data_IF_294112364855
#
_entry.id   IF_294112364855
#
_cell.length_a   1.000
_cell.length_b   1.000
_cell.length_c   1.000
_cell.angle_alpha   90.00
_cell.angle_beta   90.00
_cell.angle_gamma   90.00
#
_symmetry.space_group_name_H-M   'P 1'
#
loop_
_entity.id
_entity.type
_entity.pdbx_description
1 polymer ?
#
# COMPACT_ATOMS: atom_id res chain seq x y z
N UNK A 1 13.56 -6.91 9.88
CA UNK A 1 12.86 -6.95 8.41
C UNK A 1 11.89 -7.27 8.35
N UNK A 2 10.43 -6.13 8.43
CA UNK A 2 9.26 -6.38 7.84
C UNK A 2 8.73 -7.62 6.82
N UNK A 3 8.15 -8.33 6.90
CA UNK A 3 7.90 -9.44 5.58
C UNK A 3 6.10 -9.34 5.19
N UNK A 4 6.38 -8.35 4.31
CA UNK A 4 5.03 -7.78 3.74
C UNK A 4 5.07 -9.05 2.00
N UNK A 5 3.55 -9.30 2.23
CA UNK A 5 3.16 -9.99 1.13
C UNK A 5 2.28 -9.92 -0.20
N UNK A 6 2.40 -9.97 -1.57
CA UNK A 6 1.73 -9.36 -2.37
C UNK A 6 1.38 -10.34 -3.54
N UNK A 7 0.37 -10.60 -3.90
CA UNK A 7 -0.34 -11.14 -5.20
C UNK A 7 0.28 -10.64 -6.70
N UNK A 8 1.12 -11.45 -7.84
CA UNK A 8 2.03 -10.43 -8.91
C UNK A 8 0.84 -9.83 -9.68
N UNK A 9 0.02 -11.05 -9.76
CA UNK A 9 -0.97 -10.62 -10.95
C UNK A 9 -2.00 -9.10 -10.65
N UNK A 10 -1.84 -9.06 -9.08
CA UNK A 10 -2.72 -7.60 -8.50
C UNK A 10 -2.01 -6.41 -8.20
N UNK A 11 -0.78 -6.20 -8.32
CA UNK A 11 0.21 -5.11 -7.92
C UNK A 11 0.02 -4.07 -8.07
N UNK A 12 -1.14 -3.57 -9.00
CA UNK A 12 -1.99 -2.41 -9.03
C UNK A 12 -3.15 -2.64 -9.48
N UNK A 13 -4.39 -1.62 -9.26
CA UNK A 13 -5.56 -1.61 -9.81
C UNK A 13 -5.52 -0.69 -11.43
N UNK A 14 -5.69 -1.10 -12.36
CA UNK A 14 -5.78 -0.91 -13.60
C UNK A 14 -6.14 0.56 -14.14
N UNK A 15 -5.40 1.56 -14.59
CA UNK A 15 -5.80 2.80 -15.41
C UNK A 15 -5.67 3.83 -14.31
N UNK A 16 -5.26 3.25 -12.74
CA UNK A 16 -5.58 4.13 -11.90
C UNK A 16 -4.21 4.09 -11.07
N UNK A 17 -3.72 5.35 -10.33
CA UNK A 17 -2.72 5.06 -9.26
C UNK A 17 -2.45 4.41 -7.99
N UNK A 18 -3.85 3.37 -8.05
CA UNK A 18 -3.76 2.35 -6.98
C UNK A 18 -2.94 1.53 -6.62
N UNK A 19 -1.93 1.35 -5.95
CA UNK A 19 -1.45 -0.02 -5.68
C UNK A 19 -1.64 -1.03 -4.31
N UNK A 20 -1.22 -2.30 -4.81
CA UNK A 20 -1.78 -3.13 -3.38
C UNK A 20 0.02 -3.84 -3.42
N UNK A 21 1.01 -3.54 -4.08
CA UNK A 21 2.44 -4.05 -3.57
C UNK A 21 2.65 -2.92 -2.95
N UNK A 22 2.98 -2.52 -1.47
CA UNK A 22 3.46 -1.64 -0.76
C UNK A 22 4.77 -1.69 -1.07
N UNK A 23 5.89 -2.79 -1.24
CA UNK A 23 6.66 -2.02 -1.60
C UNK A 23 7.41 -1.32 -3.25
N UNK A 24 6.30 -1.53 -4.05
CA UNK A 24 6.40 -0.52 -5.10
C UNK A 24 5.54 0.89 -5.23
N UNK A 25 4.67 0.31 -4.42
CA UNK A 25 4.42 1.99 -3.78
C UNK A 25 5.14 2.64 -3.23
N UNK A 26 5.69 1.92 -2.38
CA UNK A 26 7.04 3.25 -1.70
C UNK A 26 8.10 3.28 -2.61
N UNK A 27 8.49 2.41 -3.47
CA UNK A 27 9.78 2.80 -4.52
C UNK A 27 8.97 3.77 -5.67
N UNK A 28 7.90 3.65 -5.92
CA UNK A 28 7.47 4.75 -7.05
C UNK A 28 7.64 6.65 -6.25
N UNK A 29 6.94 6.33 -4.86
CA UNK A 29 6.26 7.31 -3.96
C UNK A 29 7.94 7.85 -4.34
N UNK A 30 8.98 7.64 -3.83
CA UNK A 30 10.06 7.58 -3.40
C UNK A 30 11.07 7.85 -4.46
N UNK A 31 11.22 7.48 -5.51
CA UNK A 31 11.66 8.02 -6.87
C UNK A 31 10.96 9.28 -7.69
N UNK A 32 9.63 9.23 -7.14
CA UNK A 32 9.14 10.93 -7.43
C UNK A 32 9.68 12.03 -6.61
N UNK A 33 9.87 11.52 -5.61
CA UNK A 33 10.17 12.70 -4.27
C UNK A 33 11.71 12.94 -5.04
N UNK A 34 12.50 12.09 -5.36
CA UNK A 34 13.19 12.62 -5.90
C UNK A 34 13.69 13.19 -7.43
N UNK A 35 12.72 12.67 -7.78
CA UNK A 35 12.82 13.95 -9.20
C UNK A 35 12.20 15.26 -8.85
N UNK A 36 11.38 15.70 -7.94
CA UNK A 36 11.05 16.57 -7.47
C UNK A 36 11.72 17.40 -6.86
N UNK A 37 12.99 16.93 -6.47
CA UNK A 37 13.73 17.48 -5.19
C UNK A 37 15.09 18.03 -6.71
N UNK A 38 15.52 16.95 -7.80
CA UNK A 38 16.41 16.62 -7.95
C UNK A 38 16.32 17.53 -9.56
N UNK A 39 14.99 18.01 -10.08
CA UNK A 39 14.56 18.32 -11.27
C UNK A 39 13.41 19.03 -11.13
N UNK A 40 13.36 20.14 -10.56
CA UNK A 40 11.58 20.86 -10.01
C UNK A 40 10.80 21.21 -11.44
N UNK A 41 11.93 21.16 -12.77
CA UNK A 41 11.43 21.90 -13.70
C UNK A 41 10.01 20.39 -14.13
N UNK A 42 10.61 19.28 -13.55
CA UNK A 42 9.43 17.89 -13.44
C UNK A 42 8.06 18.79 -13.45
N UNK A 43 7.58 18.97 -12.18
CA UNK A 43 6.37 19.75 -11.82
C UNK A 43 6.11 21.03 -12.57
N UNK A 44 6.81 21.82 -12.92
CA UNK A 44 6.33 23.15 -13.79
C UNK A 44 6.20 22.56 -15.35
N UNK A 45 6.50 21.29 -15.57
CA UNK A 45 6.03 21.06 -16.82
C UNK A 45 4.23 20.35 -16.24
N UNK A 46 3.98 19.92 -15.62
CA UNK A 46 2.32 19.10 -15.42
C UNK A 46 1.82 20.43 -15.30
N UNK A 47 2.33 21.23 -14.39
CA UNK A 47 1.62 22.60 -14.17
C UNK A 47 1.02 23.42 -15.37
N UNK A 48 1.74 23.44 -16.73
CA UNK A 48 1.26 23.68 -17.95
C UNK A 48 0.24 23.03 -18.79
N UNK A 49 -0.21 21.84 -17.93
CA UNK A 49 -0.99 21.12 -18.64
C UNK A 49 -2.34 21.07 -18.07
N UNK A 50 -2.25 21.46 -16.92
CA UNK A 50 -3.44 22.33 -15.51
C UNK A 50 -4.72 23.18 -16.63
N UNK A 51 -4.15 24.33 -17.60
CA UNK A 51 -4.97 24.76 -18.20
C UNK A 51 -5.74 24.12 -19.42
N UNK A 52 -5.13 22.97 -20.12
CA UNK A 52 -5.50 21.95 -21.12
C UNK A 52 -6.37 21.22 -19.84
N UNK A 53 -6.08 20.47 -19.18
CA UNK A 53 -7.07 19.39 -18.40
C UNK A 53 -8.51 20.24 -18.18
N UNK A 54 -8.22 21.69 -17.37
CA UNK A 54 -9.41 22.11 -16.70
C UNK A 54 -10.21 22.11 -18.51
N UNK A 55 -9.82 22.97 -19.40
CA UNK A 55 -10.60 22.94 -20.80
C UNK A 55 -11.29 21.56 -21.11
N UNK A 56 -10.49 20.44 -21.13
CA UNK A 56 -10.81 19.02 -21.08
C UNK A 56 -11.96 18.57 -20.42
N UNK A 57 -11.84 18.72 -18.93
CA UNK A 57 -12.88 18.89 -17.94
C UNK A 57 -14.34 18.95 -18.16
N UNK A 58 -14.04 20.49 -18.36
CA UNK A 58 -15.63 21.82 -18.57
C UNK A 58 -16.04 20.92 -19.94
N UNK A 59 -15.59 20.64 -20.99
CA UNK A 59 -15.85 19.86 -22.34
C UNK A 59 -16.77 18.74 -22.22
N UNK A 60 -15.67 17.85 -21.33
CA UNK A 60 -16.68 16.19 -20.99
C UNK A 60 -17.47 16.81 -20.07
N UNK A 61 -17.69 17.46 -19.17
CA UNK A 61 -19.10 17.21 -17.67
C UNK A 61 -20.33 17.96 -18.67
N UNK A 62 -20.01 19.04 -19.83
CA UNK A 62 -21.35 19.20 -20.34
C UNK A 62 -21.46 18.43 -21.59
N UNK A 63 -20.99 17.51 -22.15
CA UNK A 63 -21.20 16.23 -22.80
C UNK A 63 -21.40 15.32 -22.16
N UNK A 64 -21.63 14.70 -20.86
CA UNK A 64 -21.72 14.11 -19.77
C UNK A 64 -23.24 14.04 -19.75
N UNK A 65 -23.87 15.84 -19.30
CA UNK A 65 -25.05 15.97 -18.90
C UNK A 65 -26.09 15.76 -19.94
N UNK A 66 -25.36 16.12 -21.23
CA UNK A 66 -26.53 16.29 -22.73
C UNK A 66 -26.78 14.77 -23.33
N UNK A 67 -25.73 13.29 -22.20
CA UNK A 67 -25.86 11.97 -23.11
C UNK A 67 -26.20 11.12 -22.18
N UNK A 68 -26.03 11.17 -20.97
CA UNK A 68 -26.49 10.67 -19.81
C UNK A 68 -25.25 9.58 -19.31
N UNK A 69 -24.48 9.29 -19.89
CA UNK A 69 -23.23 8.56 -19.79
C UNK A 69 -22.21 9.08 -18.98
N UNK A 70 -21.87 8.82 -18.05
CA UNK A 70 -21.01 8.63 -17.03
C UNK A 70 -19.97 8.11 -17.43
N UNK A 71 -18.73 8.90 -18.09
CA UNK A 71 -17.16 8.23 -17.65
C UNK A 71 -16.02 9.17 -17.73
N UNK A 72 -15.36 8.31 -16.31
CA UNK A 72 -14.42 9.16 -15.44
C UNK A 72 -13.25 9.64 -16.53
N UNK A 73 -13.57 10.57 -16.46
CA UNK A 73 -12.28 10.79 -16.93
C UNK A 73 -10.28 10.66 -16.51
N UNK A 74 -10.80 10.76 -15.27
CA UNK A 74 -9.60 9.99 -14.11
C UNK A 74 -9.33 8.60 -14.63
N UNK A 75 -9.78 8.28 -15.87
CA UNK A 75 -9.72 6.60 -16.30
C UNK A 75 -8.81 6.64 -17.24
N UNK A 76 -7.21 6.39 -17.14
CA UNK A 76 -6.56 6.89 -18.68
C UNK A 76 -7.13 5.89 -19.91
N UNK A 77 -7.78 4.63 -19.75
CA UNK A 77 -8.33 4.28 -20.57
C UNK A 77 -9.01 5.00 -21.40
N UNK A 78 -10.04 5.68 -20.84
CA UNK A 78 -10.73 6.91 -21.97
C UNK A 78 -9.79 7.97 -22.75
N UNK A 79 -8.72 8.09 -22.17
CA UNK A 79 -7.84 9.29 -23.00
C UNK A 79 -6.95 8.37 -23.80
N UNK A 80 -6.84 7.09 -23.68
CA UNK A 80 -6.58 6.45 -24.64
C UNK A 80 -7.24 6.17 -26.06
N UNK A 81 -8.51 5.57 -25.81
CA UNK A 81 -9.38 5.46 -27.13
C UNK A 81 -9.91 7.00 -27.21
N UNK A 82 -9.44 8.20 -26.83
CA UNK A 82 -9.58 8.91 -27.79
C UNK A 82 -9.23 8.95 -29.20
N UNK A 83 -9.98 9.54 -29.94
CA UNK A 83 -9.40 9.84 -31.58
C UNK A 83 -10.61 10.78 -32.19
N UNK A 84 -10.27 11.31 -33.50
CA UNK A 84 -10.82 11.86 -33.84
C UNK A 84 -12.24 12.52 -33.73
N UNK A 85 -13.19 10.91 -33.86
CA UNK A 85 -14.76 10.56 -33.78
C UNK A 85 -15.02 10.54 -32.61
N UNK A 86 -14.16 9.78 -31.64
CA UNK A 86 -14.36 9.92 -30.43
C UNK A 86 -13.76 10.47 -29.34
N UNK A 87 -14.30 11.17 -28.29
CA UNK A 87 -14.04 11.85 -27.35
C UNK A 87 -12.60 13.46 -27.75
N UNK A 88 -12.91 13.66 -29.07
CA UNK A 88 -11.55 14.20 -29.52
C UNK A 88 -11.31 15.55 -28.54
N UNK A 89 -12.41 15.65 -27.72
CA UNK A 89 -11.63 17.17 -27.29
C UNK A 89 -10.36 16.35 -25.92
N UNK A 90 -10.75 15.49 -25.83
CA UNK A 90 -9.33 14.94 -24.61
C UNK A 90 -8.19 14.45 -25.40
N UNK A 91 -7.88 14.56 -26.92
CA UNK A 91 -7.07 14.57 -27.22
C UNK A 91 -5.40 15.33 -27.30
N UNK A 92 -5.96 16.47 -27.04
CA UNK A 92 -4.79 17.63 -26.53
C UNK A 92 -4.40 17.29 -24.95
N UNK A 93 -5.20 16.51 -24.01
CA UNK A 93 -5.03 16.42 -22.73
C UNK A 93 -3.92 15.11 -22.94
N UNK A 94 -4.50 13.97 -23.88
CA UNK A 94 -3.53 13.10 -23.51
C UNK A 94 -2.21 12.91 -24.47
N UNK A 95 -1.90 14.08 -25.50
CA UNK A 95 -1.15 14.54 -26.28
C UNK A 95 0.08 14.67 -24.98
N UNK A 96 -0.66 16.11 -24.59
CA UNK A 96 0.17 16.59 -23.48
C UNK A 96 0.86 15.71 -22.35
N UNK A 97 0.20 14.56 -21.90
CA UNK A 97 0.07 13.81 -21.02
C UNK A 97 1.58 12.95 -21.25
N UNK A 98 1.24 12.23 -23.00
CA UNK A 98 2.19 11.51 -23.15
C UNK A 98 3.49 12.54 -23.49
N UNK A 99 3.67 13.71 -24.28
CA UNK A 99 4.70 14.52 -24.01
C UNK A 99 5.55 14.88 -23.02
N UNK A 100 5.09 14.67 -21.85
CA UNK A 100 5.58 14.89 -20.28
C UNK A 100 6.24 13.80 -19.85
N UNK A 101 5.40 12.84 -20.20
CA UNK A 101 5.60 11.05 -19.88
C UNK A 101 7.34 11.07 -20.63
N UNK A 102 6.89 11.06 -21.69
CA UNK A 102 8.13 11.24 -22.90
C UNK A 102 9.58 11.61 -22.44
N UNK A 103 9.13 13.33 -21.97
CA UNK A 103 10.44 14.04 -21.79
C UNK A 103 11.29 13.41 -20.73
N UNK A 104 10.27 12.54 -19.95
CA UNK A 104 11.35 12.43 -18.59
C UNK A 104 11.42 11.10 -18.97
N UNK A 105 11.63 10.28 -20.17
CA UNK A 105 11.60 8.70 -19.83
C UNK A 105 11.23 7.91 -19.05
N UNK A 106 9.47 8.39 -18.53
CA UNK A 106 8.95 7.45 -17.61
C UNK A 106 8.49 6.48 -18.30
N UNK A 107 8.00 6.51 -19.49
CA UNK A 107 7.26 5.74 -20.85
C UNK A 107 8.13 5.21 -21.95
N UNK A 108 8.03 4.13 -22.63
CA UNK A 108 8.56 3.56 -23.60
C UNK A 108 7.85 3.86 -25.20
N UNK A 109 8.44 4.19 -25.73
CA UNK A 109 7.73 4.07 -27.36
C UNK A 109 6.42 3.04 -27.59
N UNK A 110 6.41 2.25 -27.22
CA UNK A 110 5.00 1.28 -26.85
C UNK A 110 3.97 1.69 -26.00
N UNK A 111 4.15 2.57 -25.19
CA UNK A 111 3.47 2.85 -23.84
C UNK A 111 2.71 1.84 -23.22
N UNK A 112 3.28 0.79 -23.33
CA UNK A 112 2.77 -0.65 -22.43
C UNK A 112 2.68 -0.59 -21.70
N UNK A 113 3.23 0.36 -20.60
CA UNK A 113 3.46 0.70 -19.29
C UNK A 113 3.24 2.50 -19.03
N UNK A 114 1.55 1.90 -18.12
CA UNK A 114 1.09 3.32 -17.95
C UNK A 114 1.19 4.06 -17.19
N UNK A 115 1.74 3.55 -15.78
CA UNK A 115 1.72 3.92 -14.68
C UNK A 115 1.81 5.44 -14.49
N UNK A 116 2.96 5.94 -14.73
CA UNK A 116 3.42 7.41 -14.98
C UNK A 116 2.26 7.98 -15.97
N UNK A 117 1.69 7.95 -17.10
CA UNK A 117 0.83 8.66 -17.35
C UNK A 117 -0.69 8.34 -16.46
N UNK A 118 -0.91 7.49 -15.82
CA UNK A 118 -2.16 7.74 -15.05
C UNK A 118 -1.52 7.96 -13.79
N UNK A 119 -0.17 8.34 -12.98
CA UNK A 119 -0.41 9.00 -12.26
C UNK A 119 0.14 10.51 -12.70
N UNK A 120 0.49 10.90 -13.76
CA UNK A 120 0.45 12.44 -14.39
C UNK A 120 -1.29 12.66 -14.25
N UNK A 121 -2.14 11.96 -15.02
CA UNK A 121 -3.90 12.09 -15.36
C UNK A 121 -4.23 12.89 -13.96
N UNK A 122 -3.78 12.08 -12.37
CA UNK A 122 -4.47 11.80 -11.44
C UNK A 122 -3.52 13.22 -10.47
N UNK A 123 -2.49 13.22 -10.81
CA UNK A 123 -1.83 14.41 -10.53
C UNK A 123 -2.60 15.79 -10.60
N UNK A 124 -2.48 16.29 -12.14
CA UNK A 124 -3.00 17.29 -12.52
C UNK A 124 -4.25 18.33 -11.85
N UNK A 125 -4.86 17.42 -11.39
CA UNK A 125 -6.31 17.86 -10.51
C UNK A 125 -6.18 17.71 -9.27
N UNK A 126 -5.39 17.35 -8.54
CA UNK A 126 -4.90 17.15 -7.27
C UNK A 126 -3.94 18.64 -7.61
N UNK A 127 -2.89 18.62 -8.29
CA UNK A 127 -2.12 20.11 -8.23
C UNK A 127 -2.79 21.51 -8.50
N UNK A 128 -3.84 21.56 -9.06
CA UNK A 128 -4.57 22.56 -9.90
C UNK A 128 -6.01 22.86 -7.86
N UNK A 129 -6.23 21.62 -7.44
CA UNK A 129 -7.09 22.14 -6.65
C UNK A 129 -6.60 22.02 -5.34
N UNK A 130 -5.34 21.69 -5.32
CA UNK A 130 -4.36 22.11 -3.98
C UNK A 130 -4.64 23.39 -3.23
N UNK A 131 -4.08 24.05 -3.45
CA UNK A 131 -4.25 25.52 -3.14
C UNK A 131 -5.95 25.88 -2.24
N UNK A 132 -7.12 25.54 -2.98
CA UNK A 132 -8.49 25.66 -2.44
C UNK A 132 -8.75 24.40 -1.32
N UNK A 133 -7.84 23.33 -1.35
CA UNK A 133 -8.06 22.57 -0.48
C UNK A 133 -6.78 23.02 1.50
N UNK A 134 -5.60 23.65 0.66
CA UNK A 134 -5.16 24.35 1.62
C UNK A 134 -6.14 25.56 2.49
N UNK A 135 -6.85 26.02 1.57
CA UNK A 135 -7.24 27.24 2.61
C UNK A 135 -8.49 26.52 3.31
N UNK A 136 -9.22 25.53 2.92
CA UNK A 136 -10.12 24.60 3.66
C UNK A 136 -9.75 24.08 4.98
N UNK A 137 -8.39 23.40 4.49
CA UNK A 137 -7.82 23.03 5.86
C UNK A 137 -7.58 24.19 6.53
N UNK A 138 -6.58 25.65 6.45
CA UNK A 138 -6.24 26.46 7.43
C UNK A 138 -7.82 26.68 8.02
N UNK A 139 -8.95 27.31 7.51
CA UNK A 139 -10.29 27.80 8.07
C UNK A 139 -10.60 26.77 8.86
N UNK A 140 -10.43 25.54 9.22
CA UNK A 140 -10.63 24.30 10.19
C UNK A 140 -9.76 24.17 10.70
N UNK A 141 -8.67 24.50 11.07
CA UNK A 141 -7.27 24.12 12.16
C UNK A 141 -7.27 25.60 12.91
N UNK A 142 -7.37 26.92 11.96
CA UNK A 142 -6.92 28.50 12.98
C UNK A 142 -8.18 28.37 14.10
N UNK A 143 -9.23 27.61 14.35
CA UNK A 143 -9.99 27.83 15.53
C UNK A 143 -9.21 27.10 16.46
N UNK A 144 -8.45 26.45 15.95
CA UNK A 144 -7.41 25.00 17.07
C UNK A 144 -6.40 25.73 17.61
N UNK A 145 -6.32 26.81 16.62
CA UNK A 145 -4.39 27.24 17.32
C UNK A 145 -3.47 26.66 16.67
N UNK A 146 -3.84 25.62 15.28
CA UNK A 146 -2.87 24.57 15.16
C UNK A 146 -2.05 25.68 13.89
N UNK A 147 -1.26 25.21 13.89
CA UNK A 147 -0.55 25.89 12.27
C UNK A 147 -0.20 24.47 11.52
N UNK A 148 -0.65 24.65 9.80
CA UNK A 148 -0.70 23.69 9.14
C UNK A 148 0.89 23.00 8.89
N UNK A 149 1.18 22.01 8.94
CA UNK A 149 2.59 21.47 8.69
C UNK A 149 2.72 21.84 7.18
N UNK A 150 3.91 22.43 6.81
CA UNK A 150 4.58 22.82 5.82
C UNK A 150 4.52 21.49 4.16
N UNK A 151 4.91 20.33 5.23
CA UNK A 151 4.98 19.37 3.86
C UNK A 151 3.27 19.22 3.62
N UNK A 152 1.98 19.84 4.08
CA UNK A 152 0.24 19.68 3.52
C UNK A 152 0.24 20.95 2.91
N UNK A 153 1.17 21.47 3.54
CA UNK A 153 1.35 23.46 2.41
C UNK A 153 1.90 23.07 0.58
N UNK A 154 2.87 22.37 0.83
CA UNK A 154 3.86 21.96 -0.10
C UNK A 154 3.20 20.81 -1.09
N UNK A 155 2.44 21.10 -2.32
CA UNK A 155 1.98 20.30 -3.03
C UNK A 155 2.99 19.07 -3.76
N UNK A 156 2.87 17.82 -3.70
CA UNK A 156 3.87 16.88 -4.25
C UNK A 156 2.82 16.04 -5.31
N UNK A 157 3.56 15.64 -6.53
CA UNK A 157 3.10 14.51 -7.14
C UNK A 157 2.73 12.83 -6.66
N UNK A 158 3.12 12.65 -5.71
CA UNK A 158 2.74 11.63 -5.11
C UNK A 158 1.78 11.85 -4.01
N UNK A 159 0.91 12.94 -4.17
CA UNK A 159 -0.26 13.37 -3.50
C UNK A 159 -1.31 12.59 -3.99
N UNK A 160 -1.00 12.22 -5.31
CA UNK A 160 -2.42 11.40 -6.15
C UNK A 160 -1.46 9.88 -6.25
N UNK A 161 -1.23 9.14 -5.54
CA UNK A 161 -0.13 7.64 -5.45
C UNK A 161 -1.17 7.16 -4.28
N UNK A 162 -1.89 5.85 -4.66
CA UNK A 162 -2.66 5.71 -3.26
C UNK A 162 -2.08 3.97 -2.83
N UNK A 163 -2.26 3.83 -1.79
CA UNK A 163 -2.09 1.92 -1.49
C UNK A 163 -3.20 1.87 -1.17
N UNK A 164 -3.92 0.16 -1.80
CA UNK A 164 -5.12 -0.27 -1.45
C UNK A 164 -5.69 0.07 -0.22
N UNK A 165 -6.04 1.05 1.05
CA UNK A 165 -6.23 0.53 2.38
C UNK A 165 -7.83 -0.20 2.63
N UNK A 166 -7.82 -1.34 3.41
CA UNK A 166 -9.00 -1.78 3.77
C UNK A 166 -10.47 -1.22 3.51
N UNK A 167 -10.95 -0.30 3.55
CA UNK A 167 -12.18 0.51 3.73
C UNK A 167 -12.81 0.86 2.21
N UNK A 168 -12.09 0.61 1.29
CA UNK A 168 -12.74 0.99 -0.09
C UNK A 168 -12.67 0.24 -1.18
N UNK A 169 -13.52 -1.40 -0.54
CA UNK A 169 -13.55 -2.27 -1.57
C UNK A 169 -14.76 -2.09 -1.94
N UNK A 170 -15.62 -1.89 -3.05
CA UNK A 170 -17.02 -2.05 -3.55
C UNK A 170 -17.40 -3.30 -3.26
N UNK A 171 -18.24 -3.63 -2.81
CA UNK A 171 -19.16 -4.57 -2.12
C UNK A 171 -19.24 -5.95 -2.97
N UNK A 172 -18.73 -5.25 -4.64
CA UNK A 172 -19.53 -6.14 -6.12
C UNK A 172 -17.84 -6.82 -6.30
N UNK A 173 -17.03 -6.64 -5.78
CA UNK A 173 -15.70 -7.59 -5.91
C UNK A 173 -14.79 -8.49 -4.80
N UNK A 174 -16.22 -9.34 -4.50
CA UNK A 174 -16.37 -10.10 -3.37
C UNK A 174 -14.96 -11.37 -3.14
N UNK A 175 -14.43 -11.35 -4.31
CA UNK A 175 -13.68 -12.57 -3.83
C UNK A 175 -12.59 -12.22 -3.57
N UNK A 176 -12.13 -10.94 -2.94
CA UNK A 176 -10.94 -10.98 -2.34
C UNK A 176 -10.72 -10.78 -0.62
N UNK A 177 -11.81 -10.97 -0.04
CA UNK A 177 -12.70 -10.47 1.74
C UNK A 177 -11.37 -11.33 2.51
N UNK A 178 -11.02 -12.38 2.01
CA UNK A 178 -9.71 -12.83 2.67
C UNK A 178 -8.89 -11.89 3.49
N UNK A 179 -8.45 -10.33 3.28
CA UNK A 179 -7.79 -9.38 3.61
C UNK A 179 -8.27 -8.38 4.58
N UNK A 180 -10.10 -8.54 4.19
CA UNK A 180 -10.31 -7.16 5.25
C UNK A 180 -10.57 -7.21 6.71
N UNK A 181 -9.79 -8.75 7.20
CA UNK A 181 -10.06 -8.75 8.49
C UNK A 181 -11.52 -9.72 9.06
N UNK A 182 -12.53 -9.40 7.74
CA UNK A 182 -13.61 -9.89 8.24
C UNK A 182 -13.95 -11.42 7.68
N UNK A 183 -13.20 -11.78 6.57
CA UNK A 183 -12.89 -13.17 6.24
C UNK A 183 -12.03 -13.80 6.53
N UNK A 184 -10.62 -13.27 7.31
CA UNK A 184 -9.59 -13.96 7.06
C UNK A 184 -9.70 -15.58 7.76
N UNK A 185 -9.24 -16.43 7.40
CA UNK A 185 -9.69 -18.13 7.94
C UNK A 185 -9.21 -18.50 9.29
N UNK A 186 -8.04 -17.36 9.35
CA UNK A 186 -7.37 -17.93 10.91
C UNK A 186 -7.56 -16.24 11.98
N UNK A 187 -8.13 -16.40 12.97
CA UNK A 187 -8.52 -15.56 14.16
C UNK A 187 -7.21 -15.55 14.88
N UNK A 188 -6.38 -14.72 15.42
CA UNK A 188 -5.44 -14.60 16.43
C UNK A 188 -6.23 -14.84 18.12
N UNK A 189 -6.96 -15.92 17.77
CA UNK A 189 -7.73 -16.79 19.55
C UNK A 189 -7.50 -17.73 19.72
N UNK A 190 -6.45 -17.84 20.40
CA UNK A 190 -6.03 -19.05 21.18
C UNK A 190 -7.06 -19.75 21.82
N UNK A 191 -7.91 -19.93 21.85
CA UNK A 191 -8.96 -20.94 21.92
C UNK A 191 -8.83 -22.50 21.60
N UNK A 192 -9.71 -23.18 22.68
CA UNK A 192 -9.61 -24.80 22.28
C UNK A 192 -10.65 -25.17 21.05
N UNK A 193 -11.87 -24.11 20.84
CA UNK A 193 -12.68 -24.10 19.71
C UNK A 193 -12.00 -24.26 17.99
N UNK A 194 -11.13 -22.91 18.35
CA UNK A 194 -10.36 -23.23 16.94
C UNK A 194 -9.28 -23.82 16.77
N UNK A 195 -8.49 -24.65 17.86
CA UNK A 195 -7.63 -25.37 17.19
C UNK A 195 -8.27 -26.71 16.90
N UNK A 196 -9.81 -27.00 17.46
CA UNK A 196 -10.42 -28.21 17.19
C UNK A 196 -10.77 -28.01 15.55
N UNK A 197 -11.34 -26.86 15.45
CA UNK A 197 -11.92 -26.65 14.26
C UNK A 197 -11.30 -26.69 12.80
N UNK A 198 -9.93 -26.45 13.59
CA UNK A 198 -8.18 -26.04 12.46
C UNK A 198 -8.04 -27.53 12.30
N UNK A 199 -8.22 -28.54 13.43
CA UNK A 199 -7.79 -29.94 13.06
C UNK A 199 -6.24 -29.98 13.33
N UNK A 200 -5.64 -29.18 14.43
CA UNK A 200 -4.60 -29.06 15.35
C UNK A 200 -3.99 -30.19 15.56
N UNK A 201 -3.18 -31.20 15.44
CA UNK A 201 -2.76 -32.38 15.81
C UNK A 201 -1.83 -31.87 16.80
N UNK A 202 -1.42 -32.51 17.77
CA UNK A 202 -0.07 -33.33 17.75
C UNK A 202 0.85 -31.84 19.01
N UNK A 203 0.03 -31.48 19.51
CA UNK A 203 0.80 -29.17 19.80
C UNK A 203 0.60 -30.20 21.69
N UNK A 204 1.35 -29.75 22.46
CA UNK A 204 1.64 -29.96 23.66
C UNK A 204 -0.46 -29.57 24.16
N UNK A 205 -0.81 -30.42 25.14
CA UNK A 205 -1.64 -30.20 25.75
C UNK A 205 -2.38 -28.61 26.55
N UNK A 206 -1.12 -28.04 26.63
CA UNK A 206 -0.77 -26.90 27.15
C UNK A 206 -1.69 -25.83 26.24
N UNK A 207 -0.56 -25.70 24.66
CA UNK A 207 -0.93 -24.95 23.93
C UNK A 207 -2.54 -24.74 23.44
N UNK A 208 -3.77 -25.64 24.01
CA UNK A 208 -4.57 -25.79 23.24
C UNK A 208 -5.60 -24.63 24.27
N UNK A 209 -5.50 -24.09 25.34
CA UNK A 209 -6.50 -24.04 26.47
C UNK A 209 -6.64 -23.00 27.14
N UNK A 210 -6.53 -21.42 26.31
CA UNK A 210 -6.05 -20.45 27.30
C UNK A 210 -6.89 -19.44 27.36
N UNK A 211 -8.36 -19.75 26.71
CA UNK A 211 -9.63 -18.62 26.95
C UNK A 211 -11.26 -19.43 27.02
N UNK A 212 -11.39 -19.68 28.15
CA UNK A 212 -12.98 -18.85 28.33
C UNK A 212 -13.14 -18.36 29.50
N UNK A 213 -12.46 -17.54 30.20
CA UNK A 213 -11.96 -17.78 31.55
C UNK A 213 -13.02 -16.44 32.40
N UNK A 214 -13.47 -15.41 31.77
CA UNK A 214 -14.54 -14.20 32.00
C UNK A 214 -15.79 -14.89 31.92
N UNK A 215 -16.09 -15.41 30.18
CA UNK A 215 -17.36 -15.79 30.82
C UNK A 215 -18.02 -17.03 31.84
N UNK A 216 -17.03 -17.95 31.59
CA UNK A 216 -17.00 -19.03 32.39
C UNK A 216 -17.09 -18.42 34.51
N UNK A 217 -16.11 -17.15 34.25
CA UNK A 217 -16.11 -16.84 35.81
C UNK A 217 -17.79 -16.07 35.75
N UNK A 218 -18.09 -15.51 35.21
CA UNK A 218 -19.64 -15.06 35.11
C UNK A 218 -20.39 -15.56 35.26
N UNK A 219 -20.87 -16.55 35.03
CA UNK A 219 -21.29 -17.60 34.58
C UNK A 219 -21.09 -18.46 36.45
N UNK A 220 -20.22 -19.27 36.39
CA UNK A 220 -20.00 -19.62 37.91
C UNK A 220 -19.87 -18.60 38.73
N UNK A 221 -20.26 -17.29 38.92
CA UNK A 221 -20.30 -16.27 40.00
C UNK A 221 -21.85 -16.73 40.32
N UNK A 222 -22.72 -16.40 39.34
CA UNK A 222 -24.18 -16.31 39.02
C UNK A 222 -24.49 -17.96 39.60
N UNK A 223 -24.01 -18.71 39.06
CA UNK A 223 -24.49 -19.66 39.74
C UNK A 223 -23.78 -19.99 41.41
N UNK A 224 -22.46 -19.45 41.42
CA UNK A 224 -22.22 -19.28 43.15
C UNK A 224 -23.30 -18.59 43.60
N UNK A 225 -23.51 -17.18 43.18
CA UNK A 225 -24.83 -16.09 43.80
C UNK A 225 -25.83 -17.34 43.84
N UNK A 226 -26.43 -17.81 43.05
CA UNK A 226 -27.74 -18.39 42.98
C UNK A 226 -27.64 -19.79 43.91
N UNK A 227 -26.71 -20.20 44.78
CA UNK A 227 -26.42 -21.19 45.78
C UNK A 227 -26.46 -22.84 44.86
N UNK A 228 -26.36 -22.95 43.66
CA UNK A 228 -26.47 -24.29 42.95
C UNK A 228 -24.59 -24.34 42.45
N UNK A 229 -23.99 -24.96 43.61
CA UNK A 229 -22.65 -25.21 43.72
C UNK A 229 -22.72 -26.50 42.65
N UNK A 230 -23.02 -27.12 42.48
CA UNK A 230 -22.90 -28.28 41.43
C UNK A 230 -23.17 -28.08 40.20
N UNK A 231 -23.54 -26.70 39.60
CA UNK A 231 -23.60 -26.44 38.37
C UNK A 231 -22.14 -25.47 38.12
N UNK A 232 -21.65 -25.14 39.32
CA UNK A 232 -20.25 -24.47 39.10
C UNK A 232 -19.41 -25.98 38.23
N UNK A 233 -19.22 -25.60 36.52
CA UNK A 233 -18.63 -26.20 36.00
C UNK A 233 -17.19 -26.64 36.64
N UNK A 234 -16.37 -26.08 36.92
CA UNK A 234 -14.80 -26.36 36.81
C UNK A 234 -14.15 -25.72 35.77
N UNK A 235 -13.27 -25.45 35.72
CA UNK A 235 -12.71 -25.19 34.53
C UNK A 235 -12.24 -25.93 33.60
N UNK A 236 -13.35 -25.99 32.67
CA UNK A 236 -13.25 -27.40 32.35
C UNK A 236 -12.80 -27.50 30.85
N UNK A 237 -12.61 -26.05 30.07
CA UNK A 237 -11.94 -25.86 28.82
C UNK A 237 -10.62 -25.19 28.92
N UNK A 238 -10.15 -25.04 30.25
CA UNK A 238 -8.45 -23.87 30.35
C UNK A 238 -8.15 -24.08 31.45
N UNK A 239 -6.46 -24.10 31.11
CA UNK A 239 -5.79 -23.59 32.48
C UNK A 239 -5.60 -22.63 33.26
N UNK A 240 -6.30 -22.49 34.48
CA UNK A 240 -6.18 -21.12 34.97
C UNK A 240 -5.14 -21.21 36.17
N UNK A 241 -4.59 -20.27 36.82
CA UNK A 241 -3.43 -20.01 38.01
C UNK A 241 -4.06 -20.19 39.28
N UNK A 242 -4.31 -21.08 39.83
CA UNK A 242 -4.52 -21.59 41.24
C UNK A 242 -3.16 -21.24 41.73
N UNK A 243 -3.21 -20.09 43.09
CA UNK A 243 -2.27 -19.82 43.79
C UNK A 243 -2.14 -20.55 44.90
N UNK A 244 -2.63 -21.40 45.02
CA UNK A 244 -2.54 -22.87 45.94
C UNK A 244 -1.40 -23.88 45.52
N UNK A 245 -1.73 -23.93 44.17
CA UNK A 245 -1.00 -24.79 43.40
C UNK A 245 0.36 -24.66 43.17
N UNK A 246 0.46 -23.21 42.28
CA UNK A 246 2.02 -22.74 42.01
C UNK A 246 2.08 -21.52 41.77
N UNK A 247 3.57 -20.78 42.18
CA UNK A 247 3.42 -19.39 41.96
C UNK A 247 3.08 -18.79 40.48
N UNK A 248 3.24 -17.07 40.47
CA UNK A 248 3.04 -16.81 39.25
C UNK A 248 3.63 -16.63 38.46
N UNK A 249 5.12 -16.70 38.57
CA UNK A 249 6.27 -16.91 38.28
C UNK A 249 6.45 -18.26 37.34
N UNK A 250 5.66 -19.54 37.57
CA UNK A 250 5.98 -20.35 37.45
C UNK A 250 4.31 -20.71 36.28
N UNK A 251 3.35 -20.28 36.45
CA UNK A 251 1.82 -20.26 35.58
C UNK A 251 2.09 -18.82 34.36
N UNK A 252 2.82 -18.21 34.49
CA UNK A 252 3.25 -17.25 33.36
C UNK A 252 4.39 -17.71 32.76
N UNK A 253 5.28 -18.60 32.94
CA UNK A 253 6.34 -19.47 32.17
C UNK A 253 5.58 -20.34 31.13
N UNK A 254 4.30 -20.77 31.74
CA UNK A 254 3.32 -21.67 31.14
C UNK A 254 2.70 -20.98 30.34
N UNK A 255 2.25 -19.55 30.38
CA UNK A 255 1.22 -19.19 29.78
C UNK A 255 2.33 -18.63 28.47
N UNK A 256 3.75 -17.80 28.69
CA UNK A 256 4.87 -17.25 27.42
C UNK A 256 4.87 -18.88 26.95
N UNK A 257 5.14 -19.67 27.23
CA UNK A 257 5.65 -20.87 26.21
C UNK A 257 4.45 -21.43 25.26
N UNK A 258 2.98 -21.01 25.48
CA UNK A 258 1.66 -21.29 24.79
C UNK A 258 1.34 -20.68 24.08
N UNK A 259 2.23 -18.91 24.37
CA UNK A 259 1.54 -17.86 23.25
C UNK A 259 2.80 -17.75 22.72
N UNK A 260 3.70 -18.19 22.19
CA UNK A 260 4.51 -18.57 21.39
C UNK A 260 4.72 -19.47 20.43
N UNK A 261 4.01 -20.89 21.19
CA UNK A 261 3.94 -21.63 19.90
C UNK A 261 2.45 -21.52 19.29
N UNK A 262 1.55 -21.09 19.68
CA UNK A 262 0.41 -20.33 18.96
C UNK A 262 0.75 -19.35 18.11
N UNK A 263 1.44 -18.21 18.27
CA UNK A 263 2.11 -17.20 17.46
C UNK A 263 2.95 -17.79 16.27
N UNK A 264 3.74 -18.76 16.75
CA UNK A 264 4.38 -19.23 15.54
C UNK A 264 3.43 -20.59 14.77
N UNK A 265 2.42 -20.95 15.35
CA UNK A 265 1.85 -21.86 14.32
C UNK A 265 0.37 -20.75 13.49
N UNK A 266 0.14 -19.92 14.12
CA UNK A 266 -0.43 -18.71 13.20
C UNK A 266 0.15 -17.78 12.13
N UNK A 267 1.03 -17.83 12.54
CA UNK A 267 2.12 -17.53 11.13
C UNK A 267 2.50 -18.19 10.38
N UNK A 268 2.91 -19.47 10.22
CA UNK A 268 2.97 -20.77 9.44
C UNK A 268 1.91 -21.16 8.90
N UNK A 269 0.32 -21.31 9.36
CA UNK A 269 -0.76 -21.30 9.12
C UNK A 269 -1.59 -20.09 8.22
N UNK A 270 -0.94 -18.66 8.42
CA UNK A 270 -1.02 -17.62 7.31
C UNK A 270 -0.35 -17.31 6.27
N UNK A 271 1.16 -17.57 6.51
CA UNK A 271 1.84 -17.90 5.31
C UNK A 271 1.57 -18.78 4.55
N UNK A 272 1.57 -19.98 4.69
CA UNK A 272 0.98 -21.19 3.88
C UNK A 272 -0.10 -21.02 3.13
N UNK A 273 -1.23 -20.25 4.12
CA UNK A 273 -2.48 -19.79 3.28
C UNK A 273 -2.19 -19.20 2.08
N UNK A 274 -1.34 -17.39 2.35
CA UNK A 274 -1.51 -16.79 1.08
C UNK A 274 -0.71 -17.34 0.09
N UNK A 275 0.50 -18.18 0.74
CA UNK A 275 1.27 -19.00 -0.40
C UNK A 275 0.12 -19.80 -1.28
N UNK A 276 -0.51 -20.39 -1.05
CA UNK A 276 -1.93 -21.47 -1.53
C UNK A 276 -2.62 -20.24 -2.22
N UNK A 277 -2.70 -19.11 -2.27
CA UNK A 277 -3.68 -18.02 -3.18
C UNK A 277 -2.47 -17.62 -4.16
N UNK A 278 -1.26 -17.88 -4.00
CA UNK A 278 -0.32 -17.01 -5.43
C UNK A 278 0.28 -15.79 -4.45
N UNK A 279 0.09 -15.95 -3.08
CA UNK A 279 0.98 -14.51 -2.60
C UNK A 279 2.70 -15.13 -2.54
N UNK A 280 3.35 -13.90 -2.83
CA UNK A 280 4.74 -13.86 -2.65
C UNK A 280 5.14 -12.76 -1.34
N UNK A 281 6.41 -13.03 -0.99
CA UNK A 281 6.95 -12.04 -0.33
C UNK A 281 7.36 -11.23 -1.05
N UNK A 282 7.25 -9.77 -0.29
CA UNK A 282 7.86 -8.73 -1.08
C UNK A 282 9.09 -8.23 -1.47
N UNK A 283 10.01 -7.63 -2.16
CA UNK A 283 11.10 -7.18 -2.03
C UNK A 283 11.67 -5.75 -1.70
N UNK A 284 11.87 -5.67 -0.46
CA UNK A 284 11.97 -4.18 0.00
C UNK A 284 13.47 -3.67 -0.56
N UNK A 285 13.38 -2.47 -1.75
CA UNK A 285 14.33 -1.69 -1.72
C UNK A 285 14.95 -0.89 -0.72
N UNK A 286 16.39 -1.09 0.23
CA UNK A 286 16.75 -0.62 1.17
C UNK A 286 17.65 0.41 0.23
N UNK A 287 18.25 0.61 -0.34
CA UNK A 287 19.57 1.48 -0.86
C UNK A 287 19.16 2.56 -1.81
N UNK A 288 18.51 4.16 -0.73
CA UNK A 288 17.95 5.00 -1.46
C UNK A 288 18.81 5.79 -2.73
N UNK A 289 20.15 5.67 -2.39
CA UNK A 289 20.83 6.14 -3.52
C UNK A 289 20.65 5.68 -4.82
N UNK A 290 20.41 4.34 -5.00
CA UNK A 290 20.07 3.92 -5.76
C UNK A 290 18.52 4.21 -7.29
N UNK A 291 17.74 5.04 -6.07
CA UNK A 291 16.73 6.12 -6.97
C UNK A 291 17.36 7.04 -7.19
N UNK A 292 18.05 8.06 -6.20
CA UNK A 292 18.83 9.08 -7.22
C UNK A 292 19.84 8.92 -8.40
N UNK A 293 20.63 7.64 -8.49
CA UNK A 293 21.18 7.60 -9.38
C UNK A 293 20.19 7.10 -10.73
N UNK A 294 18.96 6.61 -10.58
CA UNK A 294 18.03 6.20 -11.52
C UNK A 294 17.53 7.55 -11.91
N UNK A 295 17.60 8.43 -11.01
CA UNK A 295 16.86 9.82 -11.52
C UNK A 295 18.21 10.65 -12.54
N UNK A 296 19.18 10.25 -12.10
CA UNK A 296 20.47 11.12 -12.74
C UNK A 296 20.26 10.58 -13.96
N UNK A 297 20.08 9.40 -14.46
CA UNK A 297 20.27 8.30 -15.53
C UNK A 297 19.13 8.63 -16.37
N UNK A 298 18.06 8.65 -15.79
CA UNK A 298 16.43 8.68 -16.58
C UNK A 298 16.32 10.43 -16.90
N UNK A 299 16.40 11.10 -16.05
CA UNK A 299 15.71 12.37 -15.81
C UNK A 299 16.34 13.82 -16.91
N UNK A 300 17.59 13.28 -16.08
CA UNK A 300 18.92 14.33 -16.20
C UNK A 300 20.13 14.45 -17.23
N UNK A 301 19.81 12.41 -18.05
CA UNK A 301 20.52 12.09 -19.12
C UNK A 301 22.17 11.68 -18.61
N UNK A 302 22.68 11.85 -17.54
CA UNK A 302 23.99 10.93 -16.84
C UNK A 302 24.07 10.05 -17.43
N UNK A 303 25.32 9.30 -18.21
CA UNK A 303 25.75 8.35 -18.12
C UNK A 303 26.32 7.48 -17.25
N UNK A 304 26.11 6.11 -17.20
CA UNK A 304 26.39 5.34 -15.98
C UNK A 304 28.24 5.86 -15.53
N UNK A 305 28.92 6.40 -16.41
CA UNK A 305 30.25 6.65 -15.96
C UNK A 305 30.24 7.78 -15.28
N UNK A 306 29.33 8.61 -15.41
CA UNK A 306 28.53 10.09 -14.85
C UNK A 306 28.98 9.60 -13.51
N UNK A 307 27.93 8.73 -13.30
CA UNK A 307 27.00 8.66 -11.97
C UNK A 307 28.20 7.69 -11.12
N UNK A 308 29.12 6.90 -11.50
CA UNK A 308 30.15 6.31 -11.27
C UNK A 308 31.46 7.08 -10.43
N UNK A 309 31.40 8.21 -11.55
CA UNK A 309 32.60 9.05 -11.18
C UNK A 309 32.02 10.00 -9.91
N UNK A 310 31.36 10.54 -9.99
CA UNK A 310 30.24 11.38 -8.79
C UNK A 310 29.95 10.75 -7.96
N UNK A 311 29.47 9.67 -7.62
CA UNK A 311 29.57 8.76 -6.42
C UNK A 311 30.05 8.25 -5.74
N UNK A 312 31.74 8.30 -6.44
CA UNK A 312 32.73 7.71 -6.01
C UNK A 312 33.30 8.06 -4.68
N UNK A 313 33.19 7.89 -3.73
CA UNK A 313 34.14 8.47 -2.35
C UNK A 313 35.45 8.16 -2.06
N UNK A 314 36.49 8.98 -1.48
CA UNK A 314 37.50 8.73 -1.36
C UNK A 314 38.04 7.30 -0.90
N UNK A 315 37.61 6.92 -0.06
CA UNK A 315 37.61 5.05 0.75
C UNK A 315 36.81 4.19 -0.33
N UNK A 316 36.14 4.49 -1.52
CA UNK A 316 35.35 3.61 -2.01
C UNK A 316 34.91 4.08 -3.73
N UNK A 317 35.57 3.28 -4.51
CA UNK A 317 35.58 3.59 -5.95
C UNK A 317 34.50 3.07 -6.53
N UNK A 318 33.13 3.63 -6.77
CA UNK A 318 32.02 2.95 -7.45
C UNK A 318 32.25 2.26 -8.97
N UNK A 319 31.91 1.29 -9.19
CA UNK A 319 32.57 0.51 -10.10
C UNK A 319 31.31 0.39 -11.37
N UNK A 320 31.12 1.15 -12.33
CA UNK A 320 30.11 1.34 -13.20
C UNK A 320 28.58 -0.36 -13.54
N UNK A 321 29.98 -1.30 -13.26
CA UNK A 321 28.89 -2.45 -13.26
C UNK A 321 27.88 -2.80 -12.29
N UNK A 322 28.13 -1.81 -10.69
CA UNK A 322 27.29 -1.87 -9.75
C UNK A 322 26.21 -0.75 -9.94
N UNK A 323 26.70 0.04 -10.58
CA UNK A 323 25.72 1.43 -11.09
C UNK A 323 24.51 0.57 -11.98
N UNK A 324 25.04 -0.12 -13.16
CA UNK A 324 24.38 -1.19 -13.60
C UNK A 324 23.30 -1.61 -13.29
N UNK A 325 23.83 -2.41 -12.52
CA UNK A 325 23.19 -3.84 -11.87
C UNK A 325 22.07 -2.56 -11.30
N UNK A 326 22.45 -1.78 -10.15
CA UNK A 326 21.26 -1.16 -9.54
C UNK A 326 20.59 -0.69 -9.93
N UNK A 327 20.70 0.37 -11.37
CA UNK A 327 19.58 0.65 -12.29
C UNK A 327 18.63 -0.19 -12.41
N UNK A 328 18.84 -1.45 -13.21
CA UNK A 328 18.28 -2.35 -13.42
C UNK A 328 16.71 -2.75 -12.53
N UNK A 329 17.50 -3.25 -11.30
CA UNK A 329 16.90 -3.65 -10.28
C UNK A 329 15.69 -2.66 -9.74
N UNK A 330 16.37 -1.40 -9.80
CA UNK A 330 15.23 -0.14 -9.56
C UNK A 330 14.54 0.09 -10.94
N UNK A 331 14.65 0.02 -12.09
CA UNK A 331 13.86 0.13 -12.80
C UNK A 331 13.05 -0.68 -12.89
N UNK A 332 12.83 -1.86 -12.66
CA UNK A 332 12.23 -3.07 -12.57
C UNK A 332 11.08 -3.12 -11.66
N UNK A 333 11.29 -2.11 -10.28
CA UNK A 333 10.76 -2.29 -8.84
C UNK A 333 9.63 -0.86 -9.46
N UNK A 334 9.78 -0.12 -10.03
CA UNK A 334 8.99 0.97 -10.23
C UNK A 334 8.11 0.88 -12.04
N UNK A 335 8.58 -0.39 -12.55
CA UNK A 335 8.17 -0.94 -13.92
C UNK A 335 8.37 0.54 -15.11
N UNK A 336 9.78 0.90 -15.06
CA UNK A 336 10.29 1.66 -16.37
C UNK A 336 10.88 0.81 -17.24
N UNK A 337 11.24 1.16 -18.47
CA UNK A 337 12.12 1.01 -19.00
C UNK A 337 13.52 1.95 -19.43
N UNK A 338 15.03 1.66 -18.99
CA UNK A 338 16.02 2.49 -19.23
C UNK A 338 16.19 3.04 -20.94
N UNK A 339 16.34 4.35 -20.59
CA UNK A 339 16.77 4.96 -21.71
C UNK A 339 17.89 4.22 -22.68
#
# INVERSE_FOLDING_TARGET
MKKIYFHPERDKIANIPLFTNYYQYQAITYFLRVIEALDPQFVEDLNKIVPIYTTAERLHKALEDSNGSFVDMSDWAVLEKANAQCNSHLLELRDAIIEWAQKYNLVDNSLNKKTFLEIGLWAIPSKRNHPAEIEKKKKFYSPMGRELPQYIINWSITDSIYIEDEEELDENKIRDKVFTGDEFPFVFTPNSENMNQYNITGLPIEAHNYENIYTNYEFDLVEAFNGRKENIQGYTFGYAWDPRDQTWNEFEKKLDIAFKQYKDLYKNRTENYIGKLGYVEGKEKRNKEHFEWLVRFQIQGWTIKEIADYYSEEEKVLGEDTVKKALHCTSNIIGITLR
#
